data_IF_203819143722
#
_entry.id   IF_203819143722
#
_cell.length_a   1.000
_cell.length_b   1.000
_cell.length_c   1.000
_cell.angle_alpha   90.00
_cell.angle_beta   90.00
_cell.angle_gamma   90.00
#
_symmetry.space_group_name_H-M   'P 1'
#
loop_
_entity.id
_entity.type
_entity.pdbx_description
1 polymer ?
#
# COMPACT_ATOMS: atom_id res chain seq x y z
N UNK A 1 -7.69 -7.06 3.18
CA UNK A 1 -7.83 -8.65 2.51
C UNK A 1 -6.10 -8.30 1.57
N UNK A 2 -5.49 -9.07 1.41
CA UNK A 2 -4.20 -9.08 0.20
C UNK A 2 -4.57 -10.57 -0.33
N UNK A 3 -4.58 -10.29 -1.44
CA UNK A 3 -4.69 -11.63 -2.40
C UNK A 3 -3.64 -11.71 -3.42
N UNK A 4 -2.96 -12.48 -3.43
CA UNK A 4 -1.27 -12.81 -4.90
C UNK A 4 -2.53 -12.85 -5.86
N UNK A 5 -1.44 -12.40 -6.77
CA UNK A 5 -1.99 -12.49 -8.15
C UNK A 5 -1.86 -13.86 -9.01
N UNK A 6 -0.74 -14.59 -8.14
CA UNK A 6 -1.32 -16.43 -8.45
C UNK A 6 -2.54 -16.79 -8.02
N UNK A 7 -3.12 -16.28 -7.44
CA UNK A 7 -4.50 -16.92 -6.53
C UNK A 7 -5.38 -18.00 -7.28
N UNK A 8 -5.70 -18.35 -7.67
CA UNK A 8 -6.67 -19.19 -8.46
C UNK A 8 -8.03 -19.02 -7.86
N UNK A 9 -8.96 -19.75 -8.50
CA UNK A 9 -10.85 -19.74 -7.68
C UNK A 9 -10.54 -20.83 -6.78
N UNK A 10 -10.66 -20.72 -5.72
CA UNK A 10 -10.11 -21.51 -4.65
C UNK A 10 -9.16 -22.31 -3.99
N UNK A 11 -8.10 -20.98 -4.78
CA UNK A 11 -6.56 -21.38 -3.86
C UNK A 11 -6.95 -20.83 -2.04
N UNK A 12 -5.24 -20.93 -1.71
CA UNK A 12 -5.24 -20.51 -0.44
C UNK A 12 -4.13 -19.46 -0.50
N UNK A 13 -3.91 -18.66 -1.43
CA UNK A 13 -2.99 -17.50 -1.56
C UNK A 13 -3.55 -16.05 -1.13
N UNK A 14 -4.73 -15.95 -0.09
CA UNK A 14 -5.35 -14.95 0.20
C UNK A 14 -5.39 -14.62 1.78
N UNK A 15 -5.01 -13.81 2.46
CA UNK A 15 -5.69 -13.54 3.72
C UNK A 15 -6.18 -12.29 4.15
N UNK A 16 -6.51 -12.27 5.26
CA UNK A 16 -7.18 -10.86 6.08
C UNK A 16 -6.56 -10.47 6.97
N UNK A 17 -6.55 -9.64 7.55
CA UNK A 17 -5.92 -9.13 8.69
C UNK A 17 -6.42 -7.18 9.40
N UNK A 18 -6.16 -7.08 10.42
CA UNK A 18 -6.58 -5.57 10.99
C UNK A 18 -5.04 -4.84 10.83
N UNK A 19 -4.78 -3.79 9.92
CA UNK A 19 -3.71 -3.00 9.52
C UNK A 19 -3.52 -2.09 10.82
N UNK A 20 -2.65 -1.80 11.31
CA UNK A 20 -2.41 -0.02 11.77
C UNK A 20 -0.91 0.36 10.87
N UNK A 21 -1.47 2.10 11.12
CA UNK A 21 -0.41 2.46 9.52
C UNK A 21 -1.12 3.66 10.13
N UNK A 22 -0.22 4.41 8.78
CA UNK A 22 -0.78 6.09 8.53
C UNK A 22 -1.10 6.00 6.74
N UNK A 23 -2.34 6.96 6.91
CA UNK A 23 -3.00 7.17 5.40
C UNK A 23 -1.67 7.88 4.94
N UNK A 24 -1.39 7.09 3.36
CA UNK A 24 -0.35 6.98 2.19
C UNK A 24 -0.99 8.71 2.25
N UNK A 25 -2.43 9.30 1.95
CA UNK A 25 -2.42 10.64 1.41
C UNK A 25 -2.00 11.92 2.54
N UNK A 26 -1.79 11.58 4.03
CA UNK A 26 -1.00 12.84 4.94
C UNK A 26 0.31 12.59 4.57
N UNK A 27 1.03 11.70 3.87
CA UNK A 27 2.97 11.49 3.90
C UNK A 27 2.66 11.97 2.59
N UNK A 28 1.94 12.15 1.23
CA UNK A 28 1.95 12.98 0.06
C UNK A 28 1.87 14.16 0.26
N UNK A 29 0.80 14.87 1.18
CA UNK A 29 -0.10 16.20 1.33
C UNK A 29 1.35 16.95 2.15
N UNK A 30 1.87 15.84 2.94
CA UNK A 30 2.87 16.53 3.71
C UNK A 30 4.46 16.89 3.23
N UNK A 31 4.31 15.96 2.09
CA UNK A 31 5.84 16.08 1.25
C UNK A 31 5.59 16.87 -0.10
N UNK A 32 4.09 17.34 -0.28
CA UNK A 32 4.28 18.88 -1.09
C UNK A 32 4.89 17.89 -2.78
N UNK A 33 3.74 16.46 -2.80
CA UNK A 33 4.37 15.81 -3.99
C UNK A 33 3.50 17.17 -5.03
N UNK A 34 4.28 17.08 -6.37
CA UNK A 34 3.83 18.38 -6.91
C UNK A 34 3.16 17.29 -8.07
N UNK A 35 2.57 18.26 -9.06
CA UNK A 35 1.21 17.88 -9.58
C UNK A 35 1.09 16.82 -10.60
N UNK A 36 2.80 17.19 -11.47
CA UNK A 36 3.49 16.45 -12.50
C UNK A 36 4.01 15.01 -11.91
N UNK A 37 4.02 14.48 -10.40
CA UNK A 37 4.03 13.10 -9.88
C UNK A 37 3.31 12.30 -10.36
N UNK A 38 3.03 11.45 -11.41
CA UNK A 38 2.25 10.27 -12.17
C UNK A 38 2.36 9.01 -11.55
N UNK A 39 3.45 8.85 -10.65
CA UNK A 39 3.48 7.65 -9.65
C UNK A 39 4.19 7.42 -8.57
N UNK A 40 3.34 6.48 -7.21
CA UNK A 40 4.14 6.33 -6.06
C UNK A 40 4.93 4.65 -6.78
N UNK A 41 5.88 4.60 -6.22
CA UNK A 41 7.27 3.61 -6.09
C UNK A 41 7.58 3.29 -4.74
N UNK A 42 7.11 1.92 -4.07
CA UNK A 42 7.62 1.27 -3.23
C UNK A 42 9.32 0.41 -3.90
N UNK A 43 9.89 0.93 -2.90
CA UNK A 43 11.35 0.15 -2.87
C UNK A 43 11.66 -0.49 -1.54
N UNK A 44 11.52 -1.59 -1.41
CA UNK A 44 12.01 -2.97 -0.84
C UNK A 44 13.53 -2.78 -0.68
N UNK A 45 13.91 -3.06 0.89
CA UNK A 45 15.31 -3.44 1.23
C UNK A 45 15.93 -4.84 0.76
N UNK A 46 15.15 -5.52 0.50
CA UNK A 46 15.39 -6.90 -0.38
C UNK A 46 15.64 -6.45 -1.81
N UNK A 47 15.70 -5.46 -2.51
CA UNK A 47 15.40 -4.94 -3.44
C UNK A 47 14.16 -5.34 -4.71
N UNK A 48 13.39 -5.47 -3.95
CA UNK A 48 11.59 -6.00 -4.26
C UNK A 48 11.45 -4.66 -5.17
N UNK A 49 10.87 -3.92 -5.97
CA UNK A 49 9.96 -2.56 -6.43
C UNK A 49 8.43 -2.94 -6.95
N UNK A 50 7.72 -2.22 -6.53
CA UNK A 50 6.46 -2.21 -7.12
C UNK A 50 5.61 -0.18 -6.67
N UNK A 51 4.65 -0.22 -8.21
CA UNK A 51 4.23 1.19 -7.86
C UNK A 51 2.69 1.17 -8.13
N UNK A 52 2.29 2.15 -7.90
CA UNK A 52 0.96 2.18 -8.72
C UNK A 52 0.41 3.93 -8.97
N UNK A 53 0.01 4.64 -10.00
CA UNK A 53 -0.69 5.51 -10.01
C UNK A 53 -1.24 6.44 -8.72
N UNK A 54 -0.73 7.67 -8.72
CA UNK A 54 -0.10 8.76 -7.82
C UNK A 54 -2.29 9.11 -7.62
N UNK A 55 -2.70 9.31 -8.47
CA UNK A 55 -4.30 9.28 -8.32
C UNK A 55 -5.15 8.13 -8.04
N UNK A 56 -4.60 7.01 -7.85
CA UNK A 56 -5.11 5.84 -7.23
C UNK A 56 -4.77 6.17 -5.35
N UNK A 57 -3.59 7.15 -4.88
CA UNK A 57 -3.25 7.33 -3.69
C UNK A 57 -4.24 7.79 -3.30
N UNK A 58 -5.07 8.32 -4.11
CA UNK A 58 -5.60 10.12 -3.85
C UNK A 58 -7.28 10.04 -3.85
N UNK A 59 -7.78 8.99 -4.17
CA UNK A 59 -9.02 8.60 -5.21
C UNK A 59 -10.47 8.41 -3.75
N UNK A 60 -9.70 8.59 -2.81
CA UNK A 60 -10.86 8.26 -1.31
C UNK A 60 -10.81 6.81 -0.76
N UNK A 61 -10.10 5.56 -1.66
CA UNK A 61 -9.70 5.03 -1.06
C UNK A 61 -8.47 5.10 0.33
N UNK A 62 -8.64 3.61 1.33
CA UNK A 62 -7.27 4.48 2.32
C UNK A 62 -6.12 3.41 1.63
N UNK A 63 -5.12 4.11 0.95
CA UNK A 63 -3.98 3.50 0.82
C UNK A 63 -3.16 3.67 2.75
N UNK A 64 -2.67 2.86 3.06
CA UNK A 64 -1.85 2.88 4.11
C UNK A 64 -0.40 2.67 4.34
N UNK A 65 0.76 3.40 4.92
CA UNK A 65 1.77 2.56 5.08
C UNK A 65 1.93 2.03 6.82
N UNK A 66 1.47 0.91 6.61
CA UNK A 66 1.43 0.20 7.62
C UNK A 66 2.87 -0.28 8.50
N UNK A 67 2.73 -0.59 9.59
CA UNK A 67 3.69 -0.67 10.80
C UNK A 67 3.07 -2.23 11.76
N UNK A 68 1.85 -2.34 12.02
CA UNK A 68 1.21 -3.20 12.68
C UNK A 68 0.71 -4.18 11.87
N UNK A 69 0.18 -5.77 12.40
CA UNK A 69 -0.91 -6.38 11.86
C UNK A 69 -1.50 -7.09 13.17
N UNK A 70 -2.32 -6.91 13.16
CA UNK A 70 -3.61 -8.17 13.79
C UNK A 70 -3.20 -7.47 15.47
N UNK A 71 -2.82 -6.23 15.48
CA UNK A 71 -2.24 -6.13 17.35
C UNK A 71 -1.15 -5.81 17.74
N UNK A 72 -0.33 -6.35 16.49
CA UNK A 72 1.02 -6.42 16.78
C UNK A 72 2.11 -5.81 16.01
N UNK A 73 3.55 -5.23 16.03
CA UNK A 73 4.52 -5.14 15.59
C UNK A 73 4.62 -5.53 13.94
N UNK A 74 4.99 -5.21 12.68
CA UNK A 74 5.87 -5.66 11.73
C UNK A 74 7.63 -5.76 11.79
#
# INVERSE_FOLDING_TARGET
TIACVSNEVGGDLVGNAVWLGVPLVDLLDRAGVRPEGTQVVGRSIDGFTVGFPTDVATDGRVALVAVGMNGEPL
#
